data_IF_508985399303
#
_entry.id   IF_508985399303
#
_cell.length_a   1.000
_cell.length_b   1.000
_cell.length_c   1.000
_cell.angle_alpha   90.00
_cell.angle_beta   90.00
_cell.angle_gamma   90.00
#
_symmetry.space_group_name_H-M   'P 1'
#
loop_
_entity.id
_entity.type
_entity.pdbx_description
1 polymer ?
2 branched ?
3 non-polymer ?
4 non-polymer ?
5 water ?
#
# COMPACT_ATOMS: atom_id res chain seq x y z
N UNK A 31 -27.06 9.27 -6.53
CA UNK A 31 -27.51 8.09 -5.73
C UNK A 31 -27.01 8.21 -4.29
N UNK A 32 -27.79 7.66 -3.36
CA UNK A 32 -27.45 7.67 -1.93
C UNK A 32 -27.74 6.27 -1.38
N UNK A 33 -27.12 5.27 -2.01
CA UNK A 33 -27.36 3.87 -1.68
C UNK A 33 -26.41 3.31 -0.61
N UNK A 34 -25.33 4.04 -0.30
CA UNK A 34 -24.29 3.54 0.61
C UNK A 34 -23.47 2.41 0.00
N UNK A 35 -23.30 2.46 -1.32
CA UNK A 35 -22.49 1.50 -2.04
C UNK A 35 -21.43 2.21 -2.90
N UNK A 36 -21.42 3.54 -2.89
CA UNK A 36 -20.52 4.34 -3.73
C UNK A 36 -19.07 4.17 -3.32
N UNK A 37 -18.15 4.34 -4.27
CA UNK A 37 -16.70 4.35 -3.96
C UNK A 37 -16.35 5.54 -3.09
N UNK A 38 -15.41 5.37 -2.17
CA UNK A 38 -14.90 6.50 -1.40
C UNK A 38 -13.54 6.89 -1.94
N UNK A 39 -13.40 8.16 -2.32
CA UNK A 39 -12.21 8.62 -2.98
C UNK A 39 -11.17 9.24 -2.02
N UNK A 40 -11.41 9.06 -0.73
CA UNK A 40 -10.41 9.39 0.31
C UNK A 40 -9.93 8.11 1.01
N UNK A 41 -10.15 6.97 0.36
CA UNK A 41 -9.75 5.67 0.86
C UNK A 41 -8.80 5.07 -0.16
N UNK A 42 -7.56 4.85 0.29
CA UNK A 42 -6.45 4.42 -0.57
C UNK A 42 -6.06 3.00 -0.21
N UNK A 43 -5.98 2.11 -1.19
CA UNK A 43 -5.66 0.72 -0.90
C UNK A 43 -4.37 0.33 -1.62
N UNK A 44 -3.38 -0.11 -0.84
CA UNK A 44 -2.04 -0.38 -1.40
C UNK A 44 -2.01 -1.64 -2.26
N UNK A 45 -1.62 -1.45 -3.53
CA UNK A 45 -1.75 -2.46 -4.57
C UNK A 45 -0.40 -2.79 -5.20
N UNK A 46 -0.18 -4.09 -5.39
CA UNK A 46 1.10 -4.64 -5.90
C UNK A 46 0.87 -5.36 -7.23
N UNK A 47 1.65 -4.98 -8.25
CA UNK A 47 1.50 -5.56 -9.60
C UNK A 47 2.73 -6.39 -10.02
N UNK A 48 3.40 -6.97 -9.03
CA UNK A 48 4.65 -7.68 -9.26
C UNK A 48 4.50 -9.22 -9.37
N UNK A 49 3.25 -9.69 -9.46
CA UNK A 49 2.97 -11.14 -9.60
C UNK A 49 2.99 -11.56 -11.04
N UNK A 50 3.51 -12.75 -11.29
CA UNK A 50 3.63 -13.23 -12.65
C UNK A 50 3.21 -14.67 -12.78
N UNK A 51 2.93 -15.07 -14.02
CA UNK A 51 2.83 -16.48 -14.34
C UNK A 51 3.87 -16.84 -15.42
N UNK A 52 4.26 -18.10 -15.43
CA UNK A 52 5.16 -18.61 -16.45
C UNK A 52 4.65 -18.26 -17.85
N UNK A 53 3.35 -18.46 -18.08
CA UNK A 53 2.73 -18.27 -19.40
C UNK A 53 2.74 -16.82 -19.88
N UNK A 54 2.48 -15.88 -18.97
CA UNK A 54 2.33 -14.48 -19.38
C UNK A 54 3.65 -13.71 -19.19
N UNK A 55 4.37 -14.05 -18.12
CA UNK A 55 5.53 -13.26 -17.70
C UNK A 55 6.86 -14.00 -17.79
N UNK A 56 6.81 -15.30 -18.06
CA UNK A 56 8.02 -16.10 -18.22
C UNK A 56 8.43 -16.82 -16.94
N UNK A 57 7.81 -16.43 -15.83
CA UNK A 57 8.11 -17.00 -14.53
C UNK A 57 6.94 -16.70 -13.57
N UNK A 58 6.78 -17.54 -12.56
CA UNK A 58 5.78 -17.25 -11.52
C UNK A 58 6.40 -16.24 -10.54
N UNK A 59 6.56 -15.02 -11.07
CA UNK A 59 7.24 -13.92 -10.39
C UNK A 59 6.56 -13.58 -9.07
N UNK A 60 7.36 -13.39 -8.03
CA UNK A 60 6.90 -13.11 -6.66
C UNK A 60 6.20 -14.27 -5.93
N UNK A 61 5.43 -15.10 -6.65
CA UNK A 61 4.98 -16.38 -6.06
C UNK A 61 6.19 -17.21 -5.68
N UNK A 62 7.23 -17.13 -6.50
CA UNK A 62 8.57 -17.58 -6.14
C UNK A 62 9.31 -16.39 -5.52
N UNK A 63 10.05 -16.62 -4.44
CA UNK A 63 10.65 -15.53 -3.69
C UNK A 63 11.76 -16.07 -2.81
N UNK A 64 12.82 -15.28 -2.67
CA UNK A 64 13.94 -15.64 -1.80
C UNK A 64 13.48 -15.58 -0.35
N UNK A 65 14.00 -16.49 0.47
CA UNK A 65 13.78 -16.42 1.90
C UNK A 65 14.86 -15.50 2.46
N UNK A 66 14.43 -14.46 3.19
CA UNK A 66 15.36 -13.45 3.71
C UNK A 66 16.21 -14.03 4.84
N UNK A 67 17.52 -13.68 4.87
CA UNK A 67 18.34 -14.16 5.98
C UNK A 67 17.96 -13.44 7.28
N UNK A 68 18.23 -14.08 8.42
CA UNK A 68 18.02 -13.48 9.73
C UNK A 68 19.05 -12.36 9.95
N UNK A 69 18.58 -11.12 10.14
CA UNK A 69 19.47 -9.98 10.41
C UNK A 69 20.29 -10.17 11.68
N UNK A 70 19.80 -11.00 12.59
CA UNK A 70 20.49 -11.28 13.86
C UNK A 70 20.97 -12.73 13.96
N UNK A 71 21.03 -13.43 12.84
CA UNK A 71 21.39 -14.85 12.82
C UNK A 71 22.82 -15.11 12.40
N UNK A 72 23.13 -16.39 12.18
CA UNK A 72 24.46 -16.83 11.78
C UNK A 72 24.99 -16.21 10.49
N UNK A 73 26.30 -16.27 10.30
CA UNK A 73 26.94 -15.70 9.11
C UNK A 73 27.02 -16.67 7.93
N UNK A 74 26.82 -17.96 8.20
CA UNK A 74 26.82 -18.96 7.14
C UNK A 74 25.42 -19.40 6.74
N UNK A 75 24.51 -18.43 6.60
CA UNK A 75 23.12 -18.73 6.28
C UNK A 75 22.89 -19.02 4.79
N UNK A 76 22.33 -20.20 4.52
CA UNK A 76 21.79 -20.53 3.21
C UNK A 76 20.27 -20.68 3.35
N UNK A 77 19.53 -19.55 3.34
CA UNK A 77 18.08 -19.61 3.63
C UNK A 77 17.30 -20.33 2.53
N UNK A 78 17.74 -20.18 1.29
CA UNK A 78 17.06 -20.81 0.18
C UNK A 78 15.97 -19.93 -0.38
N UNK A 79 15.05 -20.55 -1.11
CA UNK A 79 13.99 -19.82 -1.79
C UNK A 79 12.68 -20.60 -1.72
N UNK A 80 11.58 -19.89 -1.91
CA UNK A 80 10.30 -20.51 -2.11
C UNK A 80 10.10 -20.64 -3.62
N UNK A 81 9.89 -21.88 -4.12
CA UNK A 81 9.90 -22.15 -5.56
C UNK A 81 8.76 -21.55 -6.36
N UNK A 82 7.64 -21.22 -5.71
CA UNK A 82 6.49 -20.64 -6.42
C UNK A 82 5.73 -21.64 -7.25
N UNK A 83 5.79 -22.90 -6.83
CA UNK A 83 4.98 -23.97 -7.41
C UNK A 83 3.54 -23.83 -6.91
N UNK A 84 2.62 -24.58 -7.50
CA UNK A 84 1.25 -24.57 -6.98
C UNK A 84 1.20 -24.89 -5.48
N UNK A 85 2.03 -25.83 -5.05
CA UNK A 85 2.05 -26.29 -3.66
C UNK A 85 2.78 -25.34 -2.70
N UNK A 86 3.75 -24.61 -3.21
CA UNK A 86 4.60 -23.80 -2.36
C UNK A 86 4.83 -22.39 -2.91
N UNK A 87 4.00 -21.46 -2.45
CA UNK A 87 4.11 -20.04 -2.83
C UNK A 87 4.60 -19.17 -1.66
N UNK A 88 5.07 -17.96 -1.97
CA UNK A 88 5.67 -17.06 -1.01
C UNK A 88 4.63 -16.24 -0.22
N UNK A 89 3.74 -16.95 0.46
CA UNK A 89 2.71 -16.34 1.31
C UNK A 89 2.29 -17.36 2.35
N UNK A 90 1.86 -16.89 3.52
CA UNK A 90 1.26 -17.80 4.50
C UNK A 90 -0.20 -18.09 4.18
N UNK A 91 -0.76 -17.34 3.24
CA UNK A 91 -2.14 -17.52 2.75
C UNK A 91 -2.13 -17.97 1.31
N UNK A 92 -3.29 -18.27 0.75
CA UNK A 92 -3.37 -18.69 -0.64
C UNK A 92 -4.48 -17.96 -1.41
N UNK A 93 -4.12 -17.28 -2.52
CA UNK A 93 -5.09 -16.52 -3.29
C UNK A 93 -6.21 -17.35 -3.86
N UNK A 94 -7.43 -16.85 -3.75
CA UNK A 94 -8.59 -17.42 -4.43
C UNK A 94 -8.34 -17.48 -5.94
N UNK A 95 -7.64 -16.47 -6.47
CA UNK A 95 -7.35 -16.41 -7.90
C UNK A 95 -6.14 -17.23 -8.35
N UNK A 96 -5.49 -17.92 -7.40
CA UNK A 96 -4.32 -18.77 -7.71
C UNK A 96 -3.06 -17.96 -7.99
N UNK A 97 -2.06 -18.60 -8.61
CA UNK A 97 -0.81 -17.92 -8.92
C UNK A 97 -1.03 -17.00 -10.14
N UNK A 98 -1.68 -15.87 -9.88
CA UNK A 98 -2.09 -15.02 -10.98
C UNK A 98 -0.98 -14.14 -11.56
N UNK A 99 -1.17 -13.71 -12.80
CA UNK A 99 -0.32 -12.67 -13.41
C UNK A 99 -0.95 -11.30 -13.23
N UNK A 100 -0.16 -10.35 -12.73
CA UNK A 100 -0.56 -8.94 -12.67
C UNK A 100 -0.64 -8.31 -14.06
N UNK A 101 -0.19 -9.04 -15.09
CA UNK A 101 -0.30 -8.59 -16.49
C UNK A 101 -1.57 -9.09 -17.17
N UNK A 102 -2.34 -9.95 -16.51
CA UNK A 102 -3.50 -10.64 -17.12
C UNK A 102 -4.72 -9.72 -17.05
N UNK A 103 -5.22 -9.28 -18.21
CA UNK A 103 -6.35 -8.34 -18.26
C UNK A 103 -7.58 -8.86 -17.50
N UNK A 104 -7.83 -10.17 -17.56
CA UNK A 104 -8.98 -10.70 -16.87
C UNK A 104 -8.79 -10.76 -15.33
N UNK A 105 -7.55 -10.93 -14.87
CA UNK A 105 -7.24 -10.78 -13.44
C UNK A 105 -7.48 -9.33 -13.00
N UNK A 106 -6.98 -8.38 -13.80
CA UNK A 106 -7.23 -6.96 -13.51
C UNK A 106 -8.73 -6.62 -13.42
N UNK A 107 -9.55 -7.14 -14.34
CA UNK A 107 -10.99 -6.89 -14.28
C UNK A 107 -11.59 -7.38 -12.95
N UNK A 108 -11.16 -8.56 -12.50
CA UNK A 108 -11.67 -9.14 -11.26
C UNK A 108 -11.23 -8.32 -10.05
N UNK A 109 -9.98 -7.86 -10.07
CA UNK A 109 -9.46 -7.01 -9.02
C UNK A 109 -10.25 -5.71 -8.91
N UNK A 110 -10.58 -5.10 -10.05
CA UNK A 110 -11.36 -3.85 -10.04
C UNK A 110 -12.76 -4.08 -9.47
N UNK A 111 -13.37 -5.21 -9.81
CA UNK A 111 -14.65 -5.57 -9.24
C UNK A 111 -14.54 -5.75 -7.72
N UNK A 112 -13.40 -6.29 -7.26
CA UNK A 112 -13.15 -6.43 -5.83
C UNK A 112 -13.01 -5.07 -5.15
N UNK A 113 -12.37 -4.12 -5.83
CA UNK A 113 -12.29 -2.73 -5.34
C UNK A 113 -13.67 -2.11 -5.19
N UNK A 114 -14.53 -2.34 -6.18
CA UNK A 114 -15.92 -1.85 -6.13
C UNK A 114 -16.67 -2.46 -4.94
N UNK A 115 -16.44 -3.74 -4.70
CA UNK A 115 -17.07 -4.41 -3.56
C UNK A 115 -16.61 -3.80 -2.23
N UNK A 116 -15.33 -3.44 -2.16
CA UNK A 116 -14.73 -2.91 -0.94
C UNK A 116 -15.01 -1.41 -0.74
N UNK A 117 -15.54 -0.77 -1.80
CA UNK A 117 -15.78 0.67 -1.86
C UNK A 117 -14.49 1.52 -1.75
N UNK A 118 -13.35 0.91 -2.05
CA UNK A 118 -12.06 1.60 -2.05
C UNK A 118 -11.85 2.31 -3.37
N UNK A 119 -12.01 3.63 -3.38
CA UNK A 119 -11.96 4.42 -4.61
C UNK A 119 -10.60 4.66 -5.23
N UNK A 120 -9.52 4.48 -4.45
CA UNK A 120 -8.16 4.75 -4.94
C UNK A 120 -7.21 3.57 -4.76
N UNK A 121 -6.62 3.16 -5.87
CA UNK A 121 -5.66 2.09 -5.91
C UNK A 121 -4.28 2.76 -5.85
N UNK A 122 -3.52 2.49 -4.80
CA UNK A 122 -2.21 3.11 -4.62
C UNK A 122 -1.11 2.13 -5.08
N UNK A 123 -0.61 2.38 -6.28
CA UNK A 123 0.17 1.40 -7.02
C UNK A 123 1.65 1.48 -6.68
N UNK A 124 2.18 0.36 -6.18
CA UNK A 124 3.60 0.23 -5.92
C UNK A 124 4.38 0.60 -7.19
N UNK A 125 5.43 1.39 -7.04
CA UNK A 125 6.19 1.87 -8.19
C UNK A 125 7.70 1.86 -7.91
N UNK A 126 8.42 1.06 -8.69
CA UNK A 126 9.82 0.73 -8.41
C UNK A 126 10.85 1.23 -9.43
N UNK A 127 10.44 2.11 -10.32
CA UNK A 127 11.33 2.66 -11.37
C UNK A 127 12.06 1.51 -12.10
N UNK A 128 11.29 0.53 -12.56
CA UNK A 128 11.86 -0.64 -13.22
C UNK A 128 12.40 -0.34 -14.62
N UNK A 129 11.96 0.79 -15.17
CA UNK A 129 12.21 1.18 -16.56
C UNK A 129 12.34 -0.02 -17.51
N UNK A 130 11.24 -0.75 -17.61
CA UNK A 130 11.15 -1.83 -18.58
C UNK A 130 9.74 -1.88 -19.13
N UNK A 131 9.63 -2.40 -20.35
CA UNK A 131 8.39 -2.34 -21.09
C UNK A 131 7.24 -3.13 -20.44
N UNK A 132 7.58 -4.21 -19.74
CA UNK A 132 6.52 -5.04 -19.16
C UNK A 132 5.81 -4.28 -18.04
N UNK A 133 6.54 -3.46 -17.28
CA UNK A 133 5.91 -2.62 -16.25
C UNK A 133 5.06 -1.50 -16.84
N UNK A 134 5.57 -0.84 -17.88
CA UNK A 134 4.81 0.19 -18.57
C UNK A 134 3.49 -0.38 -19.08
N UNK A 135 3.52 -1.62 -19.58
CA UNK A 135 2.30 -2.28 -20.05
C UNK A 135 1.30 -2.49 -18.91
N UNK A 136 1.79 -3.01 -17.77
CA UNK A 136 0.95 -3.22 -16.59
C UNK A 136 0.31 -1.94 -16.10
N UNK A 137 1.08 -0.85 -16.05
CA UNK A 137 0.53 0.42 -15.55
C UNK A 137 -0.64 0.88 -16.43
N UNK A 138 -0.47 0.77 -17.75
CA UNK A 138 -1.54 1.13 -18.70
C UNK A 138 -2.77 0.24 -18.56
N UNK A 139 -2.55 -1.06 -18.39
CA UNK A 139 -3.68 -1.99 -18.22
C UNK A 139 -4.45 -1.69 -16.94
N UNK A 140 -3.70 -1.39 -15.88
CA UNK A 140 -4.31 -1.08 -14.58
C UNK A 140 -5.15 0.20 -14.65
N UNK A 141 -4.57 1.25 -15.18
CA UNK A 141 -5.31 2.50 -15.40
C UNK A 141 -6.62 2.28 -16.19
N UNK A 142 -6.51 1.59 -17.33
CA UNK A 142 -7.66 1.28 -18.17
C UNK A 142 -8.74 0.47 -17.42
N UNK A 143 -8.32 -0.61 -16.76
CA UNK A 143 -9.25 -1.46 -16.00
C UNK A 143 -9.90 -0.68 -14.86
N UNK A 144 -9.10 0.13 -14.16
CA UNK A 144 -9.61 1.00 -13.08
C UNK A 144 -10.72 1.92 -13.60
N UNK A 145 -10.45 2.55 -14.74
CA UNK A 145 -11.38 3.57 -15.23
C UNK A 145 -12.74 2.97 -15.56
N UNK A 146 -12.75 1.73 -16.05
CA UNK A 146 -13.99 1.04 -16.37
C UNK A 146 -14.92 0.92 -15.18
N UNK A 147 -14.35 1.00 -13.99
CA UNK A 147 -15.12 0.85 -12.75
C UNK A 147 -15.10 2.13 -11.90
N UNK A 148 -14.63 3.25 -12.48
CA UNK A 148 -14.56 4.57 -11.82
C UNK A 148 -13.56 4.59 -10.65
N UNK A 149 -12.68 3.60 -10.62
CA UNK A 149 -11.58 3.58 -9.64
C UNK A 149 -10.47 4.56 -10.08
N UNK A 150 -9.79 5.18 -9.11
CA UNK A 150 -8.67 6.05 -9.40
C UNK A 150 -7.34 5.38 -9.02
N UNK A 151 -6.25 5.87 -9.60
CA UNK A 151 -4.93 5.32 -9.36
C UNK A 151 -3.98 6.42 -8.98
N UNK A 152 -3.25 6.24 -7.87
CA UNK A 152 -2.10 7.07 -7.55
C UNK A 152 -0.88 6.16 -7.37
N UNK A 153 0.30 6.77 -7.26
CA UNK A 153 1.55 6.00 -7.18
C UNK A 153 2.17 6.03 -5.80
N UNK A 154 2.64 4.86 -5.40
CA UNK A 154 3.34 4.65 -4.14
C UNK A 154 4.82 4.49 -4.50
N UNK A 155 5.59 5.56 -4.29
CA UNK A 155 6.95 5.62 -4.79
C UNK A 155 7.89 4.92 -3.82
N UNK A 156 8.45 3.82 -4.29
CA UNK A 156 9.24 2.93 -3.43
C UNK A 156 10.71 3.35 -3.40
N UNK A 157 11.49 2.77 -2.48
CA UNK A 157 12.92 3.10 -2.38
C UNK A 157 13.76 2.40 -3.46
N UNK A 158 13.64 2.85 -4.71
CA UNK A 158 14.41 2.29 -5.82
C UNK A 158 15.89 2.71 -5.74
N UNK A 159 16.80 1.98 -6.42
CA UNK A 159 18.23 2.28 -6.21
C UNK A 159 18.64 3.71 -6.57
N UNK A 160 19.44 4.34 -5.70
CA UNK A 160 19.91 5.72 -5.90
C UNK A 160 18.79 6.76 -5.93
N UNK A 161 17.62 6.41 -5.39
CA UNK A 161 16.51 7.37 -5.29
C UNK A 161 17.02 8.60 -4.55
N UNK A 162 16.71 9.77 -5.10
CA UNK A 162 17.11 11.04 -4.53
C UNK A 162 16.12 12.09 -5.04
N UNK A 163 16.20 13.32 -4.56
CA UNK A 163 15.13 14.26 -4.93
C UNK A 163 15.14 14.64 -6.42
N UNK A 164 16.31 14.58 -7.05
CA UNK A 164 16.43 14.92 -8.48
C UNK A 164 15.74 13.90 -9.39
N UNK A 165 16.14 12.62 -9.28
CA UNK A 165 15.43 11.59 -10.03
C UNK A 165 13.99 11.38 -9.58
N UNK A 166 13.67 11.66 -8.30
CA UNK A 166 12.25 11.68 -7.93
C UNK A 166 11.49 12.72 -8.73
N UNK A 167 12.05 13.93 -8.84
CA UNK A 167 11.37 14.97 -9.61
C UNK A 167 11.21 14.52 -11.06
N UNK A 168 12.29 13.96 -11.61
CA UNK A 168 12.27 13.51 -13.00
C UNK A 168 11.17 12.44 -13.21
N UNK A 169 11.04 11.55 -12.24
CA UNK A 169 10.06 10.48 -12.31
C UNK A 169 8.61 10.96 -12.09
N UNK A 170 8.46 11.93 -11.20
CA UNK A 170 7.17 12.60 -11.00
C UNK A 170 6.73 13.28 -12.29
N UNK A 171 7.66 14.03 -12.90
CA UNK A 171 7.37 14.67 -14.19
C UNK A 171 6.95 13.63 -15.24
N UNK A 172 7.70 12.53 -15.33
CA UNK A 172 7.38 11.49 -16.30
C UNK A 172 5.99 10.91 -16.06
N UNK A 173 5.69 10.60 -14.80
CA UNK A 173 4.40 9.99 -14.45
C UNK A 173 3.22 10.92 -14.72
N UNK A 174 3.35 12.19 -14.31
CA UNK A 174 2.29 13.17 -14.57
C UNK A 174 2.14 13.44 -16.08
N UNK A 175 3.25 13.56 -16.79
CA UNK A 175 3.22 13.76 -18.24
C UNK A 175 2.56 12.58 -18.96
N UNK A 176 2.99 11.36 -18.62
CA UNK A 176 2.49 10.16 -19.28
C UNK A 176 1.03 9.84 -18.90
N UNK A 177 0.70 9.99 -17.62
CA UNK A 177 -0.59 9.48 -17.14
C UNK A 177 -1.58 10.53 -16.62
N UNK A 178 -1.13 11.77 -16.52
CA UNK A 178 -1.94 12.85 -15.92
C UNK A 178 -3.26 13.09 -16.64
N UNK A 179 -3.29 12.79 -17.94
CA UNK A 179 -4.52 12.97 -18.72
C UNK A 179 -5.39 11.71 -18.76
N UNK A 180 -4.91 10.62 -18.18
CA UNK A 180 -5.74 9.42 -18.08
C UNK A 180 -6.92 9.70 -17.15
N UNK A 181 -8.15 9.33 -17.56
CA UNK A 181 -9.30 9.59 -16.69
C UNK A 181 -9.24 8.91 -15.31
N UNK A 182 -8.44 7.86 -15.15
CA UNK A 182 -8.31 7.17 -13.86
C UNK A 182 -7.20 7.75 -12.96
N UNK A 183 -6.43 8.69 -13.50
CA UNK A 183 -5.35 9.34 -12.73
C UNK A 183 -5.95 10.15 -11.56
N UNK A 184 -5.55 9.84 -10.34
CA UNK A 184 -6.12 10.46 -9.14
C UNK A 184 -5.71 11.92 -8.91
N UNK A 185 -6.70 12.74 -8.54
CA UNK A 185 -6.44 14.11 -8.11
C UNK A 185 -7.31 14.42 -6.90
N UNK A 186 -6.74 15.17 -5.97
CA UNK A 186 -7.48 15.71 -4.81
C UNK A 186 -7.47 17.24 -4.95
N UNK A 187 -8.66 17.82 -5.07
CA UNK A 187 -8.81 19.25 -5.34
C UNK A 187 -7.78 19.71 -6.38
N UNK A 188 -7.71 18.99 -7.50
CA UNK A 188 -6.85 19.38 -8.60
C UNK A 188 -5.40 18.92 -8.57
N UNK A 189 -4.95 18.34 -7.47
CA UNK A 189 -3.56 17.91 -7.33
C UNK A 189 -3.37 16.39 -7.33
N UNK A 190 -2.34 15.89 -8.04
CA UNK A 190 -2.01 14.46 -7.89
C UNK A 190 -1.54 14.21 -6.47
N UNK A 191 -1.49 12.93 -6.08
CA UNK A 191 -0.99 12.57 -4.77
C UNK A 191 -0.01 11.40 -4.89
N UNK A 192 1.10 11.50 -4.17
CA UNK A 192 2.07 10.40 -4.07
C UNK A 192 2.31 10.04 -2.63
N UNK A 193 2.41 8.74 -2.37
CA UNK A 193 2.89 8.20 -1.10
C UNK A 193 4.37 7.90 -1.31
N UNK A 194 5.20 8.26 -0.34
CA UNK A 194 6.64 8.03 -0.46
C UNK A 194 7.12 7.08 0.64
N UNK A 195 7.36 5.83 0.25
CA UNK A 195 7.79 4.80 1.19
C UNK A 195 9.21 5.08 1.66
N UNK A 196 9.45 4.82 2.97
CA UNK A 196 10.74 5.05 3.62
C UNK A 196 11.36 6.41 3.24
N UNK A 197 10.54 7.46 3.30
CA UNK A 197 10.96 8.81 2.95
C UNK A 197 12.10 9.30 3.85
N UNK A 198 12.21 8.71 5.05
CA UNK A 198 13.24 9.09 6.01
C UNK A 198 14.67 8.79 5.54
N UNK A 199 14.79 7.94 4.53
CA UNK A 199 16.10 7.62 3.95
C UNK A 199 16.68 8.80 3.17
N UNK A 200 15.87 9.84 2.96
CA UNK A 200 16.32 11.09 2.31
C UNK A 200 16.25 12.25 3.32
N UNK A 201 17.36 12.98 3.47
CA UNK A 201 17.43 14.08 4.44
C UNK A 201 16.42 15.20 4.15
N UNK A 202 15.85 15.82 5.21
CA UNK A 202 14.96 16.97 4.98
C UNK A 202 15.59 18.09 4.17
N UNK A 203 16.91 18.32 4.31
CA UNK A 203 17.55 19.39 3.50
C UNK A 203 17.47 19.10 1.99
N UNK A 204 17.45 17.83 1.62
CA UNK A 204 17.21 17.45 0.21
C UNK A 204 15.74 17.60 -0.16
N UNK A 205 14.86 17.05 0.68
CA UNK A 205 13.41 17.17 0.43
C UNK A 205 13.00 18.61 0.19
N UNK A 206 13.58 19.53 0.96
CA UNK A 206 13.15 20.90 0.90
C UNK A 206 13.39 21.51 -0.49
N UNK A 207 14.43 21.04 -1.19
CA UNK A 207 14.76 21.53 -2.53
C UNK A 207 13.63 21.18 -3.51
N UNK A 208 12.92 20.11 -3.19
CA UNK A 208 11.85 19.61 -4.05
C UNK A 208 10.51 20.12 -3.56
N UNK A 209 10.35 20.22 -2.26
CA UNK A 209 9.02 20.41 -1.65
C UNK A 209 8.75 21.77 -1.02
N UNK A 210 9.79 22.57 -0.78
CA UNK A 210 9.58 23.94 -0.36
C UNK A 210 9.20 24.80 -1.57
N UNK A 211 8.25 25.75 -1.41
CA UNK A 211 8.00 26.68 -2.51
C UNK A 211 9.29 27.41 -2.94
N UNK A 212 10.26 27.51 -2.02
CA UNK A 212 11.55 28.16 -2.33
C UNK A 212 12.66 27.25 -2.82
N UNK A 213 12.40 25.93 -2.83
CA UNK A 213 13.41 24.94 -3.20
C UNK A 213 13.94 25.04 -4.62
N UNK A 214 15.25 24.81 -4.78
CA UNK A 214 15.94 24.98 -6.07
C UNK A 214 15.35 24.12 -7.21
N UNK A 215 14.76 22.98 -6.88
CA UNK A 215 14.05 22.19 -7.90
C UNK A 215 12.58 21.98 -7.51
N UNK A 216 11.97 23.02 -6.97
CA UNK A 216 10.63 22.89 -6.41
C UNK A 216 9.60 22.40 -7.44
N UNK A 217 8.65 21.60 -6.97
CA UNK A 217 7.45 21.31 -7.77
C UNK A 217 6.29 22.23 -7.40
N UNK A 218 6.41 23.01 -6.33
CA UNK A 218 5.31 23.91 -5.93
C UNK A 218 5.10 24.98 -7.00
N UNK A 219 3.84 25.26 -7.29
CA UNK A 219 3.48 26.26 -8.30
C UNK A 219 3.93 25.88 -9.72
N UNK A 220 4.13 24.59 -9.98
CA UNK A 220 4.48 24.10 -11.30
C UNK A 220 3.37 23.18 -11.81
N UNK A 221 3.46 22.77 -13.07
CA UNK A 221 2.56 21.75 -13.62
C UNK A 221 2.71 20.38 -12.94
N UNK A 222 3.75 20.23 -12.10
CA UNK A 222 4.07 18.94 -11.47
C UNK A 222 3.87 18.91 -9.97
N UNK A 223 3.21 19.95 -9.45
CA UNK A 223 2.85 20.02 -8.05
C UNK A 223 1.97 18.83 -7.67
N UNK A 224 2.10 18.37 -6.43
CA UNK A 224 1.41 17.17 -5.97
C UNK A 224 1.34 17.17 -4.45
N UNK A 225 0.34 16.49 -3.89
CA UNK A 225 0.34 16.25 -2.45
C UNK A 225 1.37 15.14 -2.19
N UNK A 226 2.38 15.45 -1.41
CA UNK A 226 3.44 14.49 -1.10
C UNK A 226 3.27 13.95 0.30
N UNK A 227 3.01 12.65 0.40
CA UNK A 227 2.67 12.02 1.69
C UNK A 227 3.85 11.14 2.14
N UNK A 228 4.51 11.57 3.20
CA UNK A 228 5.71 10.87 3.68
C UNK A 228 5.37 9.84 4.72
N UNK A 229 6.31 8.92 4.99
CA UNK A 229 6.08 7.85 5.95
C UNK A 229 6.47 8.28 7.36
N UNK A 230 5.48 8.49 8.22
CA UNK A 230 5.76 8.74 9.63
C UNK A 230 6.11 7.42 10.30
N UNK A 231 7.35 7.28 10.75
CA UNK A 231 7.80 6.04 11.42
C UNK A 231 7.82 6.17 12.95
N UNK A 232 8.76 6.95 13.48
CA UNK A 232 9.09 6.92 14.91
C UNK A 232 8.41 8.00 15.77
N UNK A 233 9.06 8.41 16.86
CA UNK A 233 8.42 9.32 17.83
C UNK A 233 8.27 10.74 17.27
N UNK A 234 7.31 11.52 17.82
CA UNK A 234 7.09 12.92 17.42
C UNK A 234 8.35 13.76 17.50
N UNK A 235 9.22 13.50 18.49
CA UNK A 235 10.47 14.27 18.62
C UNK A 235 11.27 14.30 17.32
N UNK A 236 11.30 13.16 16.64
CA UNK A 236 12.01 13.00 15.37
C UNK A 236 11.11 13.35 14.18
N UNK A 237 9.87 12.88 14.21
CA UNK A 237 9.03 12.93 13.01
C UNK A 237 8.44 14.30 12.73
N UNK A 238 8.08 15.04 13.78
CA UNK A 238 7.48 16.36 13.60
C UNK A 238 8.41 17.33 12.85
N UNK A 239 9.65 17.51 13.33
CA UNK A 239 10.56 18.37 12.57
C UNK A 239 10.89 17.84 11.17
N UNK A 240 10.98 16.51 11.03
CA UNK A 240 11.22 15.89 9.72
C UNK A 240 10.13 16.30 8.73
N UNK A 241 8.88 16.09 9.11
CA UNK A 241 7.75 16.43 8.25
C UNK A 241 7.71 17.92 7.92
N UNK A 242 7.91 18.79 8.92
CA UNK A 242 7.91 20.23 8.69
C UNK A 242 9.07 20.69 7.83
N UNK A 243 10.28 20.26 8.17
CA UNK A 243 11.50 20.67 7.48
C UNK A 243 11.61 20.09 6.06
N UNK A 244 10.99 18.94 5.84
CA UNK A 244 10.99 18.33 4.52
C UNK A 244 9.88 18.89 3.63
N UNK A 245 8.94 19.59 4.25
CA UNK A 245 7.81 20.19 3.52
C UNK A 245 6.85 19.18 2.89
N UNK A 246 6.74 18.00 3.49
CA UNK A 246 5.69 17.06 3.09
C UNK A 246 4.32 17.65 3.35
N UNK A 247 3.39 17.33 2.46
CA UNK A 247 2.00 17.79 2.62
C UNK A 247 1.22 16.98 3.62
N UNK A 248 1.74 15.80 3.93
CA UNK A 248 1.03 14.90 4.85
C UNK A 248 1.89 13.71 5.15
N UNK A 249 1.29 12.75 5.86
CA UNK A 249 2.02 11.56 6.26
C UNK A 249 1.08 10.36 6.41
N UNK A 250 1.65 9.18 6.19
CA UNK A 250 0.96 7.92 6.40
C UNK A 250 1.86 7.02 7.21
N UNK A 251 1.35 5.87 7.63
CA UNK A 251 2.09 5.02 8.56
C UNK A 251 2.44 3.64 8.01
N UNK A 252 1.75 3.24 6.95
CA UNK A 252 1.90 1.94 6.25
C UNK A 252 1.67 0.63 7.01
N UNK A 253 2.46 0.36 8.05
CA UNK A 253 2.56 -1.01 8.59
C UNK A 253 1.24 -1.50 9.16
N UNK A 254 0.85 -2.69 8.72
CA UNK A 254 -0.40 -3.33 9.13
C UNK A 254 -0.32 -3.88 10.55
N UNK A 255 0.90 -4.12 11.04
CA UNK A 255 1.11 -4.72 12.37
C UNK A 255 1.15 -3.66 13.45
N UNK A 256 0.14 -3.66 14.33
CA UNK A 256 0.07 -2.64 15.39
C UNK A 256 1.34 -2.74 16.23
N UNK A 257 1.92 -1.58 16.56
CA UNK A 257 3.06 -1.54 17.47
C UNK A 257 4.40 -1.72 16.80
N UNK A 258 4.40 -2.01 15.50
CA UNK A 258 5.67 -2.22 14.79
C UNK A 258 6.53 -0.95 14.84
N UNK A 259 5.88 0.20 14.69
CA UNK A 259 6.50 1.51 14.89
C UNK A 259 5.57 2.34 15.74
N UNK A 260 6.07 3.50 16.21
CA UNK A 260 5.20 4.50 16.86
C UNK A 260 4.02 4.88 15.94
N UNK A 261 4.32 5.17 14.67
CA UNK A 261 3.28 5.53 13.72
C UNK A 261 2.21 4.48 13.53
N UNK A 262 2.58 3.20 13.64
CA UNK A 262 1.63 2.09 13.44
C UNK A 262 1.05 1.55 14.75
N UNK A 263 1.13 2.39 15.80
CA UNK A 263 0.49 2.12 17.09
C UNK A 263 -0.76 3.00 17.19
N UNK A 264 -1.95 2.43 16.93
CA UNK A 264 -3.19 3.22 16.77
C UNK A 264 -3.57 4.14 17.93
N UNK A 265 -3.07 3.86 19.14
CA UNK A 265 -3.39 4.74 20.27
C UNK A 265 -2.70 6.10 20.14
N UNK A 266 -1.70 6.20 19.26
CA UNK A 266 -1.06 7.47 18.93
C UNK A 266 -1.82 8.31 17.91
N UNK A 267 -2.86 7.75 17.30
CA UNK A 267 -3.46 8.44 16.15
C UNK A 267 -4.22 9.74 16.47
N UNK A 268 -4.99 9.75 17.57
CA UNK A 268 -5.56 11.01 18.03
C UNK A 268 -4.54 12.18 18.12
N UNK A 269 -3.40 11.92 18.75
CA UNK A 269 -2.35 12.92 18.96
C UNK A 269 -1.69 13.30 17.63
N UNK A 270 -1.52 12.30 16.75
CA UNK A 270 -0.94 12.55 15.43
C UNK A 270 -1.84 13.42 14.57
N UNK A 271 -3.15 13.16 14.63
CA UNK A 271 -4.15 13.96 13.89
C UNK A 271 -4.20 15.40 14.44
N UNK A 272 -4.06 15.55 15.76
CA UNK A 272 -4.07 16.87 16.41
C UNK A 272 -2.92 17.70 15.87
N UNK A 273 -1.73 17.10 15.84
CA UNK A 273 -0.55 17.77 15.31
C UNK A 273 -0.71 18.09 13.83
N UNK A 274 -1.23 17.12 13.07
CA UNK A 274 -1.46 17.32 11.63
C UNK A 274 -2.36 18.52 11.38
N UNK A 275 -3.46 18.60 12.13
CA UNK A 275 -4.40 19.69 11.93
C UNK A 275 -3.78 21.04 12.31
N UNK A 276 -2.98 21.04 13.38
CA UNK A 276 -2.31 22.25 13.85
C UNK A 276 -1.29 22.77 12.85
N UNK A 277 -0.78 21.88 12.01
CA UNK A 277 0.31 22.23 11.12
C UNK A 277 -0.01 22.17 9.64
N UNK A 278 -1.29 22.14 9.31
CA UNK A 278 -1.76 22.15 7.93
C UNK A 278 -1.33 20.91 7.14
N UNK A 279 -1.17 19.78 7.84
CA UNK A 279 -0.75 18.52 7.18
C UNK A 279 -1.90 17.52 7.10
N UNK A 280 -1.85 16.63 6.10
CA UNK A 280 -2.88 15.62 5.90
C UNK A 280 -2.40 14.30 6.51
N UNK A 281 -3.12 13.79 7.51
CA UNK A 281 -2.76 12.51 8.14
C UNK A 281 -3.61 11.41 7.49
N UNK A 282 -2.93 10.38 6.96
CA UNK A 282 -3.61 9.24 6.31
C UNK A 282 -3.14 7.94 6.99
N UNK A 283 -3.70 7.62 8.18
CA UNK A 283 -3.30 6.38 8.86
C UNK A 283 -3.53 5.17 7.98
N UNK A 284 -2.67 4.16 8.10
CA UNK A 284 -2.84 2.89 7.41
C UNK A 284 -3.40 1.83 8.36
N UNK A 285 -4.44 1.16 7.88
CA UNK A 285 -5.11 0.11 8.66
C UNK A 285 -4.93 -1.18 7.89
N UNK A 286 -4.79 -2.30 8.60
CA UNK A 286 -4.65 -3.59 7.96
C UNK A 286 -5.38 -4.69 8.73
N UNK A 287 -5.67 -5.82 8.05
CA UNK A 287 -6.44 -6.91 8.66
C UNK A 287 -5.62 -7.90 9.49
N UNK A 288 -4.30 -7.80 9.43
CA UNK A 288 -3.42 -8.72 10.14
C UNK A 288 -2.04 -8.65 9.52
N UNK A 289 -1.12 -9.45 10.04
CA UNK A 289 0.22 -9.48 9.49
C UNK A 289 0.86 -10.83 9.76
N UNK A 290 1.43 -11.43 8.71
CA UNK A 290 2.35 -12.57 8.90
C UNK A 290 3.20 -12.74 7.64
N UNK A 291 4.52 -12.79 7.83
CA UNK A 291 5.45 -12.91 6.70
C UNK A 291 6.46 -14.04 6.87
N UNK A 292 6.12 -15.03 7.71
CA UNK A 292 7.12 -16.02 8.11
C UNK A 292 7.53 -17.02 7.03
N UNK A 293 6.76 -17.14 5.95
CA UNK A 293 7.23 -17.96 4.83
C UNK A 293 8.51 -17.36 4.24
N UNK A 294 8.51 -16.04 4.04
CA UNK A 294 9.69 -15.36 3.50
C UNK A 294 10.65 -14.78 4.54
N UNK A 295 10.18 -14.60 5.76
CA UNK A 295 10.99 -14.06 6.86
C UNK A 295 10.77 -14.93 8.12
N UNK A 296 11.34 -16.14 8.14
CA UNK A 296 11.01 -17.14 9.18
C UNK A 296 11.39 -16.72 10.59
N UNK A 297 12.29 -15.75 10.68
CA UNK A 297 12.79 -15.19 11.94
C UNK A 297 11.91 -14.07 12.50
N UNK A 298 10.88 -13.68 11.73
CA UNK A 298 10.13 -12.45 12.02
C UNK A 298 8.77 -12.71 12.69
N UNK A 299 8.67 -13.83 13.42
CA UNK A 299 7.43 -14.23 14.11
C UNK A 299 6.87 -13.23 15.12
N UNK A 300 7.72 -12.39 15.71
CA UNK A 300 7.25 -11.41 16.68
C UNK A 300 6.30 -10.37 16.08
N UNK A 301 6.36 -10.20 14.75
CA UNK A 301 5.54 -9.21 14.08
C UNK A 301 4.17 -9.78 13.65
N UNK A 302 3.99 -11.08 13.81
CA UNK A 302 2.69 -11.71 13.50
C UNK A 302 1.55 -11.03 14.29
N UNK A 303 0.49 -10.67 13.57
CA UNK A 303 -0.74 -10.20 14.19
C UNK A 303 -1.89 -11.04 13.64
N UNK A 304 -2.58 -11.74 14.54
CA UNK A 304 -3.60 -12.71 14.11
C UNK A 304 -4.89 -12.01 13.70
N UNK A 305 -5.56 -12.53 12.67
CA UNK A 305 -6.77 -11.87 12.15
C UNK A 305 -7.98 -11.99 13.07
N UNK A 306 -8.00 -13.07 13.86
CA UNK A 306 -9.15 -13.45 14.71
C UNK A 306 -10.52 -13.14 14.12
N UNK A 307 -10.80 -13.74 12.95
CA UNK A 307 -12.10 -13.65 12.30
C UNK A 307 -12.55 -12.22 11.98
N UNK A 308 -11.59 -11.31 11.80
CA UNK A 308 -11.88 -9.92 11.44
C UNK A 308 -11.79 -8.90 12.58
N UNK A 309 -11.70 -9.37 13.83
CA UNK A 309 -11.72 -8.44 14.97
C UNK A 309 -10.51 -7.50 14.95
N UNK A 310 -9.36 -8.01 14.52
CA UNK A 310 -8.15 -7.17 14.42
C UNK A 310 -8.37 -6.03 13.44
N UNK A 311 -8.90 -6.37 12.27
CA UNK A 311 -9.23 -5.37 11.26
C UNK A 311 -10.20 -4.33 11.82
N UNK A 312 -11.26 -4.81 12.47
CA UNK A 312 -12.27 -3.90 13.04
C UNK A 312 -11.65 -2.93 14.04
N UNK A 313 -10.81 -3.45 14.93
CA UNK A 313 -10.19 -2.63 15.96
C UNK A 313 -9.33 -1.52 15.37
N UNK A 314 -8.54 -1.87 14.37
CA UNK A 314 -7.64 -0.90 13.74
C UNK A 314 -8.40 0.16 12.92
N UNK A 315 -9.39 -0.27 12.14
CA UNK A 315 -10.15 0.65 11.34
C UNK A 315 -10.96 1.60 12.25
N UNK A 316 -11.51 1.05 13.34
CA UNK A 316 -12.26 1.84 14.32
C UNK A 316 -11.39 2.96 14.89
N UNK A 317 -10.13 2.65 15.21
CA UNK A 317 -9.18 3.64 15.71
C UNK A 317 -8.88 4.76 14.72
N UNK A 318 -8.73 4.40 13.45
CA UNK A 318 -8.52 5.39 12.40
C UNK A 318 -9.70 6.34 12.32
N UNK A 319 -10.91 5.78 12.31
CA UNK A 319 -12.12 6.59 12.16
C UNK A 319 -12.26 7.50 13.39
N UNK A 320 -12.05 6.93 14.57
CA UNK A 320 -12.16 7.68 15.82
C UNK A 320 -11.15 8.83 15.95
N UNK A 321 -10.01 8.72 15.26
CA UNK A 321 -9.00 9.79 15.30
C UNK A 321 -9.45 11.04 14.54
N UNK A 322 -10.54 10.95 13.77
CA UNK A 322 -11.09 12.10 13.05
C UNK A 322 -10.31 12.53 11.80
N UNK A 323 -9.67 11.57 11.13
CA UNK A 323 -8.91 11.85 9.90
C UNK A 323 -9.82 12.02 8.69
N UNK A 324 -9.27 12.65 7.64
CA UNK A 324 -9.97 12.99 6.40
C UNK A 324 -9.75 11.95 5.29
N UNK A 325 -8.81 11.04 5.53
CA UNK A 325 -8.45 10.02 4.55
C UNK A 325 -7.84 8.80 5.29
N UNK A 326 -8.00 7.61 4.71
CA UNK A 326 -7.48 6.39 5.33
C UNK A 326 -6.82 5.56 4.24
N UNK A 327 -5.72 4.89 4.58
CA UNK A 327 -5.06 4.00 3.66
C UNK A 327 -5.16 2.56 4.18
N UNK A 328 -5.21 1.60 3.25
CA UNK A 328 -5.39 0.20 3.63
C UNK A 328 -4.19 -0.60 3.17
N UNK A 329 -3.54 -1.21 4.15
CA UNK A 329 -2.40 -2.10 3.91
C UNK A 329 -2.88 -3.53 4.18
N UNK A 330 -3.22 -4.32 3.14
CA UNK A 330 -3.01 -3.98 1.71
C UNK A 330 -4.10 -4.66 0.90
N UNK A 331 -4.17 -4.34 -0.39
CA UNK A 331 -4.99 -5.18 -1.25
C UNK A 331 -4.37 -6.58 -1.40
N UNK A 332 -3.08 -6.62 -1.73
CA UNK A 332 -2.46 -7.87 -2.17
C UNK A 332 -0.94 -7.94 -1.92
N UNK A 333 -0.50 -7.51 -0.74
CA UNK A 333 0.86 -7.81 -0.29
C UNK A 333 0.80 -9.20 0.37
N UNK A 334 0.77 -10.23 -0.48
CA UNK A 334 0.62 -11.63 -0.02
C UNK A 334 1.82 -12.13 0.80
N UNK A 335 3.00 -11.58 0.52
CA UNK A 335 4.19 -11.94 1.28
C UNK A 335 4.04 -11.56 2.75
N UNK A 336 3.32 -10.46 3.02
CA UNK A 336 3.22 -9.93 4.37
C UNK A 336 1.93 -10.28 5.10
N UNK A 337 1.05 -11.01 4.41
CA UNK A 337 -0.20 -11.52 5.02
C UNK A 337 -1.13 -10.40 5.46
N UNK A 338 -1.02 -9.25 4.80
CA UNK A 338 -1.82 -8.07 5.12
C UNK A 338 -2.96 -7.89 4.11
N UNK A 339 -3.08 -8.84 3.17
CA UNK A 339 -4.00 -8.68 2.05
C UNK A 339 -5.50 -8.76 2.45
N UNK A 340 -6.33 -7.91 1.84
CA UNK A 340 -7.78 -8.08 1.92
C UNK A 340 -8.33 -8.87 0.69
N UNK A 341 -7.47 -9.08 -0.31
CA UNK A 341 -7.89 -9.86 -1.48
C UNK A 341 -8.34 -11.25 -1.00
N UNK A 342 -9.41 -11.78 -1.61
CA UNK A 342 -9.92 -13.10 -1.17
C UNK A 342 -8.86 -14.20 -1.18
N UNK A 343 -8.80 -14.95 -0.09
CA UNK A 343 -7.93 -16.11 0.07
C UNK A 343 -8.82 -17.33 0.33
N UNK A 344 -8.32 -18.52 -0.01
CA UNK A 344 -9.09 -19.75 0.17
C UNK A 344 -8.32 -20.77 1.01
N UNK A 345 -9.05 -21.70 1.65
CA UNK A 345 -8.35 -22.76 2.35
C UNK A 345 -7.56 -23.61 1.38
N UNK A 346 -6.34 -23.99 1.75
CA UNK A 346 -5.53 -24.85 0.91
C UNK A 346 -4.50 -25.58 1.74
N UNK A 347 -4.47 -26.89 1.59
CA UNK A 347 -3.39 -27.68 2.16
C UNK A 347 -2.72 -28.41 1.01
N UNK A 348 -1.43 -28.21 0.86
CA UNK A 348 -0.67 -28.98 -0.09
C UNK A 348 0.24 -29.90 0.70
N UNK A 349 0.94 -30.79 -0.01
CA UNK A 349 1.95 -31.63 0.62
C UNK A 349 3.10 -30.81 1.21
N UNK A 350 3.28 -29.60 0.69
CA UNK A 350 4.41 -28.75 1.10
C UNK A 350 4.08 -27.85 2.28
N UNK A 351 2.84 -27.38 2.36
CA UNK A 351 2.48 -26.38 3.36
C UNK A 351 0.99 -26.39 3.62
N UNK A 352 0.62 -26.12 4.88
CA UNK A 352 -0.77 -25.88 5.24
C UNK A 352 -0.97 -24.37 5.41
N UNK A 353 -1.71 -23.76 4.48
CA UNK A 353 -1.86 -22.32 4.47
C UNK A 353 -2.86 -21.86 5.52
N UNK A 354 -2.68 -20.64 6.01
CA UNK A 354 -3.72 -19.97 6.77
C UNK A 354 -4.82 -19.58 5.80
N UNK A 355 -5.99 -19.28 6.32
CA UNK A 355 -7.11 -18.88 5.47
C UNK A 355 -8.00 -17.98 6.33
N UNK A 356 -9.20 -17.65 5.84
CA UNK A 356 -10.04 -16.67 6.55
C UNK A 356 -10.95 -17.28 7.64
N UNK A 357 -10.62 -18.50 8.04
CA UNK A 357 -11.12 -19.10 9.29
C UNK A 357 -12.63 -19.30 9.18
N UNK A 358 -13.40 -18.63 10.04
CA UNK A 358 -14.86 -18.77 9.99
C UNK A 358 -15.51 -17.81 9.01
N UNK A 359 -14.69 -17.01 8.32
CA UNK A 359 -15.22 -16.04 7.36
C UNK A 359 -15.07 -16.53 5.92
N UNK A 360 -15.96 -16.06 5.05
CA UNK A 360 -15.90 -16.38 3.60
C UNK A 360 -14.70 -15.68 2.95
N UNK A 361 -14.23 -16.20 1.80
CA UNK A 361 -13.09 -15.55 1.10
C UNK A 361 -13.24 -14.05 0.85
N UNK A 362 -14.45 -13.56 0.59
CA UNK A 362 -14.59 -12.13 0.33
C UNK A 362 -14.90 -11.30 1.57
N UNK A 363 -14.82 -11.90 2.75
CA UNK A 363 -15.16 -11.20 4.00
C UNK A 363 -14.42 -9.86 4.17
N UNK A 364 -13.12 -9.85 3.86
CA UNK A 364 -12.33 -8.63 4.08
C UNK A 364 -12.69 -7.52 3.10
N UNK A 365 -13.18 -7.90 1.92
CA UNK A 365 -13.72 -6.93 0.97
C UNK A 365 -15.01 -6.32 1.50
N UNK A 366 -15.93 -7.18 1.94
CA UNK A 366 -17.23 -6.67 2.41
C UNK A 366 -17.09 -5.94 3.75
N UNK A 367 -16.18 -6.41 4.60
CA UNK A 367 -15.91 -5.72 5.88
C UNK A 367 -15.28 -4.35 5.63
N UNK A 368 -14.40 -4.25 4.62
CA UNK A 368 -13.88 -2.94 4.19
C UNK A 368 -15.02 -1.97 3.79
N UNK A 369 -15.95 -2.44 2.97
CA UNK A 369 -17.12 -1.63 2.61
C UNK A 369 -17.89 -1.15 3.84
N UNK A 370 -18.02 -2.01 4.84
CA UNK A 370 -18.69 -1.66 6.08
C UNK A 370 -17.98 -0.47 6.75
N UNK A 371 -16.66 -0.58 6.87
CA UNK A 371 -15.86 0.46 7.50
C UNK A 371 -15.81 1.75 6.70
N UNK A 372 -15.78 1.64 5.37
CA UNK A 372 -15.89 2.79 4.49
C UNK A 372 -17.18 3.54 4.78
N UNK A 373 -18.28 2.81 4.94
CA UNK A 373 -19.57 3.41 5.33
C UNK A 373 -19.48 4.19 6.64
N UNK A 374 -18.91 3.55 7.68
CA UNK A 374 -18.70 4.20 8.98
C UNK A 374 -17.81 5.45 8.88
N UNK A 375 -16.73 5.35 8.10
CA UNK A 375 -15.84 6.49 7.81
C UNK A 375 -16.59 7.68 7.19
N UNK A 376 -17.43 7.38 6.20
CA UNK A 376 -18.15 8.39 5.45
C UNK A 376 -19.20 9.05 6.33
N UNK A 377 -19.76 8.23 7.19
CA UNK A 377 -20.76 8.66 8.15
C UNK A 377 -20.22 9.75 9.07
N UNK A 378 -18.96 9.64 9.48
CA UNK A 378 -18.38 10.62 10.41
C UNK A 378 -17.46 11.65 9.76
N UNK A 379 -17.25 11.53 8.45
CA UNK A 379 -16.16 12.23 7.72
C UNK A 379 -16.03 13.72 8.01
#
# INVERSE_FOLDING_TARGET
>A
MMIFFLSLSLESCSKEDDNNPSNSENNGGNNNLGTELDYDTFCFYYDWYGSEAIDGQYRHWAHAIAPDPNGGSGQNPGTIPGTQESIASNFYPQLGRYSSSDPNILTKHMDMFVMARTGVLALTWWNEQDETEAKRIGLILDAADKKKIKVCFHLEPYPSRNVQNLRENIVKLITRYGNHPAFYRKDGKPLFFIYDSYLIEPSEWEKLLSPGGSITIRNTAYDALMIGLWTSSPTVQRPFILNAHFDGFYTYFAATGFTYGSTPTNWVSMQKWAKENGKIFIPSVGPGYIDTRIRPWNGSVIRTRTDGQYYDAMYRKAIEAGVSAISITSFNEWHEGSQIEPAVPYTSSEFTYLDYENREPDYYLTRTAYWVGKFRESKQ
#
